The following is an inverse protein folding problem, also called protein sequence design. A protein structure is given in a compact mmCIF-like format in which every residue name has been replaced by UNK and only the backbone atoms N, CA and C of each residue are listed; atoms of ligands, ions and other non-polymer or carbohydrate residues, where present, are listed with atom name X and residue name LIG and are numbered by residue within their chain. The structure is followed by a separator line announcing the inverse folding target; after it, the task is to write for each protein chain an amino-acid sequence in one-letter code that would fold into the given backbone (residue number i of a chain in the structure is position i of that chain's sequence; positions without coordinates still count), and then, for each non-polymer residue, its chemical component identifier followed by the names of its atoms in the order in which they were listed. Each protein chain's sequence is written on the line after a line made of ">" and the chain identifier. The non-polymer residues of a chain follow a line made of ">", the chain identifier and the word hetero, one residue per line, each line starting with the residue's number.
data_IF_220199593943
#
_entry.id   IF_220199593943
#
_cell.length_a   1.000
_cell.length_b   1.000
_cell.length_c   1.000
_cell.angle_alpha   90.00
_cell.angle_beta   90.00
_cell.angle_gamma   90.00
#
_symmetry.space_group_name_H-M   'P 1'
#
loop_
_entity.id
_entity.type
_entity.pdbx_description
1 polymer ?
#
# COMPACT_ATOMS: atom_id res chain seq x y z
N UNK A 1 13.94 -9.69 -36.73
CA UNK A 1 13.86 -10.57 -36.02
C UNK A 1 14.21 -9.63 -34.88
N UNK A 2 13.13 -9.46 -34.34
CA UNK A 2 12.96 -8.55 -33.07
C UNK A 2 13.06 -9.18 -31.85
N UNK A 3 14.30 -8.80 -30.98
CA UNK A 3 14.65 -9.74 -29.90
C UNK A 3 14.28 -8.27 -28.91
N UNK A 4 12.97 -9.30 -28.37
CA UNK A 4 11.60 -8.46 -27.58
C UNK A 4 12.61 -8.97 -25.63
N UNK A 5 12.87 -7.98 -25.46
CA UNK A 5 13.68 -8.35 -24.52
C UNK A 5 13.29 -9.30 -23.30
N UNK A 6 14.28 -9.94 -22.49
CA UNK A 6 14.08 -11.06 -21.75
C UNK A 6 13.59 -10.69 -20.26
N UNK A 7 13.31 -9.40 -20.29
CA UNK A 7 12.76 -8.71 -18.66
C UNK A 7 11.32 -8.64 -18.38
N UNK A 8 10.64 -8.74 -19.36
CA UNK A 8 9.19 -9.22 -18.84
C UNK A 8 8.50 -10.48 -18.26
N UNK A 9 9.50 -11.33 -18.11
CA UNK A 9 8.98 -12.72 -17.83
C UNK A 9 8.54 -12.79 -16.40
N UNK A 10 9.24 -11.46 -15.39
CA UNK A 10 9.24 -11.96 -14.03
C UNK A 10 8.74 -11.03 -13.34
N UNK A 11 7.65 -10.09 -13.80
CA UNK A 11 7.17 -9.15 -13.38
C UNK A 11 5.79 -9.11 -12.57
N UNK A 12 5.33 -8.71 -11.70
CA UNK A 12 3.73 -9.17 -11.05
C UNK A 12 3.07 -8.18 -11.65
N UNK A 13 3.31 -7.05 -12.09
CA UNK A 13 2.36 -5.87 -12.96
C UNK A 13 2.92 -5.63 -13.42
N UNK A 14 2.46 -4.36 -14.53
CA UNK A 14 2.95 -3.70 -15.70
C UNK A 14 3.93 -2.73 -14.95
N UNK A 15 3.65 -2.09 -14.24
CA UNK A 15 4.13 -0.78 -13.51
C UNK A 15 5.37 -0.86 -12.39
N UNK A 16 6.35 0.05 -12.27
CA UNK A 16 7.83 -0.18 -11.82
C UNK A 16 7.48 -0.71 -10.53
N UNK A 17 6.50 0.20 -9.90
CA UNK A 17 6.28 0.00 -8.24
C UNK A 17 4.86 0.34 -7.90
N UNK A 18 4.31 -1.15 -6.56
CA UNK A 18 2.87 -0.45 -6.53
C UNK A 18 3.09 0.06 -5.11
N UNK A 19 2.27 1.07 -4.82
CA UNK A 19 2.47 2.04 -3.53
C UNK A 19 1.24 1.57 -2.81
N UNK A 20 1.36 0.57 -1.78
CA UNK A 20 0.45 0.07 -0.52
C UNK A 20 0.00 1.33 0.77
N UNK A 21 -1.22 1.99 0.11
CA UNK A 21 -1.66 3.37 1.10
C UNK A 21 -2.97 3.50 1.77
N UNK A 22 -2.77 4.26 2.87
CA UNK A 22 -4.32 4.52 3.21
C UNK A 22 -5.02 5.42 2.97
N UNK A 23 -5.90 5.06 1.98
CA UNK A 23 -6.63 6.26 1.53
C UNK A 23 -8.10 7.46 2.69
N UNK A 24 -7.79 6.94 3.55
CA UNK A 24 -8.68 7.38 5.26
C UNK A 24 -7.82 8.12 5.62
N UNK A 25 -6.46 8.10 5.19
CA UNK A 25 -5.54 9.38 5.89
C UNK A 25 -5.09 10.54 4.86
N UNK A 26 -5.75 11.80 5.52
CA UNK A 26 -5.87 12.72 4.08
C UNK A 26 -4.01 13.12 3.78
N UNK A 27 -3.73 12.96 4.65
CA UNK A 27 -2.28 13.40 4.37
C UNK A 27 -1.65 12.81 3.24
N UNK A 28 -1.79 11.24 3.23
CA UNK A 28 -1.61 10.05 2.83
C UNK A 28 -2.10 10.17 0.96
N UNK A 29 -3.30 10.42 1.39
CA UNK A 29 -4.69 10.44 -0.04
C UNK A 29 -3.54 11.94 -0.79
N UNK A 30 -3.67 12.78 -0.26
CA UNK A 30 -3.09 14.00 -0.93
C UNK A 30 -1.63 13.44 -1.45
N UNK A 31 -0.94 12.86 -0.60
CA UNK A 31 0.27 12.88 -1.18
C UNK A 31 0.39 11.39 -2.74
N UNK A 32 -0.47 11.05 -2.36
CA UNK A 32 -1.10 9.68 -3.52
C UNK A 32 -1.79 10.39 -4.79
N UNK A 33 -2.39 11.35 -4.60
CA UNK A 33 -3.10 11.65 -6.17
C UNK A 33 -2.29 12.69 -6.45
N UNK A 34 -1.27 13.59 -5.81
CA UNK A 34 -0.31 14.00 -6.26
C UNK A 34 0.53 13.29 -7.77
N UNK A 35 1.14 12.21 -6.57
CA UNK A 35 2.08 11.62 -7.12
C UNK A 35 1.10 10.70 -8.62
N UNK A 36 -0.08 10.37 -8.34
CA UNK A 36 -0.69 9.63 -9.68
C UNK A 36 -0.62 10.61 -10.53
N UNK A 37 -1.18 11.99 -10.27
CA UNK A 37 -1.33 13.09 -11.63
C UNK A 37 -0.25 13.09 -12.32
N UNK A 38 1.33 13.41 -11.43
CA UNK A 38 2.66 13.26 -11.82
C UNK A 38 2.78 12.47 -12.75
N UNK A 39 2.95 11.35 -12.49
CA UNK A 39 2.96 10.05 -13.02
C UNK A 39 2.37 10.07 -14.54
N UNK A 40 1.30 10.71 -14.32
CA UNK A 40 0.28 10.26 -15.99
C UNK A 40 1.15 11.65 -16.99
N UNK A 41 1.31 12.47 -16.46
CA UNK A 41 2.09 13.77 -17.16
C UNK A 41 3.09 13.94 -17.63
N UNK A 42 3.93 12.65 -16.76
CA UNK A 42 5.17 12.92 -17.21
C UNK A 42 5.91 11.84 -18.15
N UNK A 43 5.23 10.38 -18.13
CA UNK A 43 5.33 9.16 -17.88
C UNK A 43 4.18 8.65 -19.14
N UNK A 44 4.32 9.16 -20.13
CA UNK A 44 3.31 9.40 -21.27
C UNK A 44 3.10 7.62 -22.18
N UNK A 45 4.09 7.38 -22.29
CA UNK A 45 4.25 5.83 -22.25
C UNK A 45 3.98 4.64 -21.85
N UNK A 46 3.29 4.96 -20.24
CA UNK A 46 2.85 4.01 -19.24
C UNK A 46 3.07 4.88 -18.17
N UNK A 47 2.01 4.59 -17.42
CA UNK A 47 2.33 4.73 -15.73
C UNK A 47 3.36 3.85 -15.01
N UNK A 48 3.80 4.84 -14.19
CA UNK A 48 5.30 3.92 -13.43
C UNK A 48 4.73 3.57 -11.91
N UNK A 49 3.73 4.06 -11.57
CA UNK A 49 3.02 3.96 -10.35
C UNK A 49 1.65 3.35 -10.10
N UNK A 50 1.93 1.94 -9.91
CA UNK A 50 0.17 1.41 -8.95
C UNK A 50 0.07 2.10 -7.62
N UNK A 51 -0.78 2.01 -7.39
CA UNK A 51 -1.24 2.51 -5.99
C UNK A 51 -2.74 1.43 -5.86
N UNK A 52 -2.36 1.26 -4.43
CA UNK A 52 -3.30 0.05 -3.79
C UNK A 52 -4.17 0.32 -2.70
N UNK A 53 -4.98 0.81 -2.46
CA UNK A 53 -5.41 0.93 -0.95
C UNK A 53 -5.90 0.02 -0.06
N UNK A 54 -5.27 0.17 0.95
CA UNK A 54 -5.14 -0.98 2.07
C UNK A 54 -6.93 -0.74 2.87
N UNK A 55 -7.45 0.22 2.62
CA UNK A 55 -8.96 0.30 3.02
C UNK A 55 -9.93 0.03 2.42
N UNK A 56 -9.52 -0.90 0.51
CA UNK A 56 -10.67 -1.45 -0.20
C UNK A 56 -10.76 -2.85 0.41
N UNK A 57 -12.35 -2.98 0.29
CA UNK A 57 -12.90 -4.12 0.97
C UNK A 57 -12.24 -5.11 -0.08
N UNK A 58 -11.89 -5.18 -1.47
CA UNK A 58 -11.08 -6.62 -1.88
C UNK A 58 -9.90 -5.81 -1.73
N UNK A 59 -9.06 -5.66 -0.53
CA UNK A 59 -7.52 -5.82 -0.70
C UNK A 59 -7.56 -6.95 0.22
N UNK A 60 -6.27 -7.94 -0.68
CA UNK A 60 -5.78 -9.09 -0.52
C UNK A 60 -4.71 -9.02 0.25
N UNK A 61 -3.50 -9.45 1.33
CA UNK A 61 -2.70 -8.97 1.33
C UNK A 61 -1.21 -10.34 0.81
N UNK A 62 -2.45 -11.90 0.82
CA UNK A 62 -1.77 -12.64 -0.33
C UNK A 62 -1.59 -12.53 -1.79
N UNK A 63 -2.29 -11.47 -2.30
CA UNK A 63 -2.18 -10.85 -3.54
C UNK A 63 -0.72 -10.69 -4.09
N UNK A 64 0.59 -11.24 -4.62
CA UNK A 64 1.40 -11.35 -4.75
C UNK A 64 1.77 -9.89 -5.17
N UNK A 65 1.24 -8.86 -6.02
CA UNK A 65 1.54 -7.31 -5.93
C UNK A 65 1.44 -6.68 -4.64
N UNK A 66 0.72 -7.17 -3.72
CA UNK A 66 0.73 -6.75 -2.42
C UNK A 66 1.72 -7.24 -1.39
N UNK A 67 2.46 -7.92 -1.51
CA UNK A 67 3.86 -8.20 -1.37
C UNK A 67 3.36 -8.63 0.50
N UNK A 68 2.82 -9.31 0.54
CA UNK A 68 1.96 -9.92 2.17
C UNK A 68 2.09 -8.46 3.38
N UNK A 69 1.76 -7.25 2.75
CA UNK A 69 1.23 -6.22 3.60
C UNK A 69 0.04 -6.40 4.25
N UNK A 70 0.30 -6.48 5.83
CA UNK A 70 -1.14 -6.45 5.93
C UNK A 70 -1.89 -5.59 6.74
N UNK A 71 -3.09 -5.35 6.98
CA UNK A 71 -3.50 -3.93 7.30
C UNK A 71 -3.09 -3.59 7.97
N UNK A 72 -2.50 -4.13 9.67
CA UNK A 72 -1.50 -3.79 10.47
C UNK A 72 -0.48 -3.28 10.44
N UNK A 73 0.59 -3.81 9.28
CA UNK A 73 1.71 -3.27 8.85
C UNK A 73 1.77 -1.77 7.86
N UNK A 74 0.46 -1.68 7.21
CA UNK A 74 0.24 -0.75 6.34
C UNK A 74 0.10 0.24 6.90
N UNK A 75 -0.50 0.45 8.19
CA UNK A 75 -1.25 1.15 9.05
C UNK A 75 -0.33 1.89 10.04
N UNK A 76 1.12 0.84 9.81
CA UNK A 76 2.17 1.50 10.87
C UNK A 76 3.15 2.00 10.11
N UNK A 77 3.03 1.63 8.76
CA UNK A 77 4.03 2.27 7.78
C UNK A 77 3.77 1.94 6.52
N UNK A 78 4.46 3.02 5.65
CA UNK A 78 4.05 2.88 4.41
C UNK A 78 4.64 1.77 3.46
N UNK A 79 4.34 0.96 2.65
CA UNK A 79 5.02 0.44 1.64
C UNK A 79 4.73 0.52 0.02
N UNK A 80 5.70 -0.49 -0.49
CA UNK A 80 5.90 -0.37 -1.60
C UNK A 80 6.07 -1.20 -2.41
N UNK A 81 6.03 -2.52 -3.29
CA UNK A 81 6.51 -3.32 -3.74
C UNK A 81 7.01 -2.95 -4.94
N UNK A 82 8.02 -3.61 -5.70
CA UNK A 82 8.73 -3.16 -6.95
C UNK A 82 8.33 -4.49 -7.83
N UNK A 83 8.48 -4.02 -9.14
CA UNK A 83 7.67 -5.63 -10.25
C UNK A 83 8.11 -6.95 -9.98
N UNK A 84 9.36 -6.85 -9.06
CA UNK A 84 9.60 -8.09 -9.10
C UNK A 84 9.47 -9.25 -7.89
N UNK A 85 8.65 -7.88 -6.84
CA UNK A 85 8.18 -8.63 -5.57
C UNK A 85 9.10 -8.07 -4.13
N UNK A 86 10.10 -7.59 -4.61
CA UNK A 86 10.81 -6.79 -3.62
C UNK A 86 9.49 -5.54 -2.45
N UNK A 87 9.80 -5.62 -0.98
CA UNK A 87 8.77 -5.11 -0.49
C UNK A 87 10.06 -3.94 0.05
N UNK A 88 10.08 -2.72 0.03
CA UNK A 88 10.47 -1.34 0.47
C UNK A 88 9.06 -0.92 1.48
N UNK A 89 9.51 -0.35 2.56
CA UNK A 89 9.04 0.16 3.83
C UNK A 89 9.60 1.45 4.09
N UNK A 90 8.42 2.21 4.63
CA UNK A 90 8.84 3.55 5.63
C UNK A 90 9.34 4.51 4.56
N UNK A 91 10.41 5.22 4.78
CA UNK A 91 10.96 6.81 4.36
C UNK A 91 11.62 6.69 2.89
N UNK A 92 12.28 5.43 2.57
CA UNK A 92 12.60 5.14 0.99
C UNK A 92 11.56 4.71 0.48
N UNK A 93 10.37 4.33 0.53
CA UNK A 93 9.25 4.68 -0.47
C UNK A 93 9.08 5.75 -1.41
N UNK A 94 9.09 6.25 -0.71
CA UNK A 94 9.24 8.45 -1.04
C UNK A 94 9.65 8.32 -1.54
N UNK A 95 11.34 8.18 -1.79
CA UNK A 95 12.35 8.67 -2.32
C UNK A 95 12.38 7.54 -3.68
N UNK A 96 11.88 6.53 -3.71
CA UNK A 96 11.18 5.15 -4.99
C UNK A 96 10.18 5.81 -5.40
N UNK A 97 9.28 6.55 -5.30
CA UNK A 97 7.97 7.16 -5.52
C UNK A 97 8.34 8.24 -6.44
N UNK A 98 9.30 9.55 -5.71
CA UNK A 98 9.94 10.75 -6.62
C UNK A 98 10.54 10.49 -7.19
N UNK A 99 11.40 9.34 -7.30
CA UNK A 99 12.46 9.31 -8.68
C UNK A 99 11.53 8.73 -9.86
N UNK A 100 10.36 7.71 -9.55
CA UNK A 100 9.26 7.57 -11.09
C UNK A 100 9.16 8.51 -11.34
N UNK A 101 8.45 9.45 -10.51
CA UNK A 101 7.84 11.46 -10.59
C UNK A 101 8.90 12.31 -11.05
N UNK A 102 10.12 11.74 -11.67
CA UNK A 102 11.46 12.62 -12.24
C UNK A 102 11.19 13.82 -11.14
N UNK A 103 11.12 13.48 -9.82
CA UNK A 103 11.68 14.58 -8.49
C UNK A 103 12.30 13.30 -7.24
N UNK A 104 13.34 12.72 -7.85
CA UNK A 104 13.84 11.98 -6.72
C UNK A 104 15.08 12.96 -6.56
N UNK A 105 15.21 14.01 -6.58
CA UNK A 105 16.57 15.35 -6.42
C UNK A 105 16.18 15.98 -5.16
N UNK A 106 14.61 15.84 -5.11
CA UNK A 106 13.72 16.40 -3.68
C UNK A 106 14.37 15.68 -2.57
N UNK A 107 14.18 14.61 -2.77
CA UNK A 107 14.47 13.18 -1.69
C UNK A 107 15.99 12.79 -1.11
N UNK A 108 16.65 13.46 -2.10
CA UNK A 108 18.23 13.19 -1.71
C UNK A 108 18.61 13.82 -0.95
N UNK A 109 17.99 14.95 -0.56
CA UNK A 109 18.31 16.29 0.50
C UNK A 109 18.48 15.25 1.64
N UNK A 110 17.27 14.19 1.99
CA UNK A 110 16.64 13.19 2.97
C UNK A 110 17.05 12.53 3.30
N UNK A 111 18.17 12.12 2.45
CA UNK A 111 19.10 11.11 2.67
C UNK A 111 20.47 10.90 3.02
N UNK A 112 20.89 11.82 3.24
CA UNK A 112 21.90 12.35 4.15
C UNK A 112 22.33 11.95 5.73
N UNK A 113 22.90 11.37 5.89
CA UNK A 113 23.34 10.07 7.39
C UNK A 113 22.86 11.03 8.39
N UNK A 114 22.84 12.24 8.87
CA UNK A 114 22.23 12.86 9.67
C UNK A 114 20.68 13.47 9.85
N UNK A 115 20.83 14.20 8.47
CA UNK A 115 19.01 13.95 8.23
C UNK A 115 18.27 13.32 8.00
N UNK A 116 18.65 12.02 7.90
CA UNK A 116 17.82 10.79 7.41
C UNK A 116 17.42 9.96 9.50
N UNK A 117 18.02 9.88 10.05
CA UNK A 117 18.17 10.25 11.64
C UNK A 117 16.94 10.81 11.85
N UNK A 118 16.87 12.46 11.65
CA UNK A 118 15.55 13.20 11.95
C UNK A 118 13.97 12.98 11.36
N UNK A 119 14.21 12.69 9.85
CA UNK A 119 13.13 12.42 9.05
C UNK A 119 12.59 10.80 9.56
N UNK A 120 13.53 10.31 9.79
CA UNK A 120 12.98 8.89 10.10
C UNK A 120 12.38 8.86 11.23
N UNK A 121 12.98 9.81 12.94
CA UNK A 121 11.84 9.83 14.11
C UNK A 121 10.89 10.63 13.73
N UNK A 122 11.11 11.73 12.87
CA UNK A 122 10.06 12.73 12.34
C UNK A 122 9.02 11.92 11.74
N UNK A 123 9.02 10.57 10.61
CA UNK A 123 8.14 9.67 10.19
C UNK A 123 7.68 8.52 11.13
N UNK A 124 8.59 8.38 12.26
CA UNK A 124 7.29 7.41 13.32
C UNK A 124 6.52 8.13 13.78
N UNK A 125 6.69 9.21 13.86
CA UNK A 125 6.05 10.18 15.07
C UNK A 125 4.75 10.56 14.55
N UNK A 126 4.81 10.99 12.75
CA UNK A 126 3.92 10.92 11.86
C UNK A 126 2.76 9.99 12.05
N UNK A 127 4.01 8.57 11.44
CA UNK A 127 3.06 7.13 11.24
C UNK A 127 2.09 7.34 12.67
N UNK A 128 2.40 7.62 13.74
CA UNK A 128 1.56 7.05 15.23
C UNK A 128 0.89 8.38 15.05
N UNK A 129 0.48 9.31 15.03
CA UNK A 129 -0.33 10.50 14.93
C UNK A 129 -1.16 10.68 13.90
N UNK A 130 -1.06 10.35 12.70
CA UNK A 130 -1.42 10.56 11.26
C UNK A 130 -3.13 10.42 11.52
N UNK A 131 -3.63 9.26 11.97
CA UNK A 131 -4.96 9.10 12.28
C UNK A 131 -5.67 9.65 13.38
N UNK A 132 -5.08 9.82 14.51
CA UNK A 132 -5.57 10.57 15.56
C UNK A 132 -5.91 12.01 14.64
N UNK A 133 -5.31 12.45 14.14
CA UNK A 133 -6.19 13.45 13.69
C UNK A 133 -6.92 13.44 12.32
N UNK A 134 -6.53 12.70 11.44
CA UNK A 134 -7.36 12.61 10.32
C UNK A 134 -8.48 11.49 10.62
N UNK A 135 -8.27 10.74 11.36
CA UNK A 135 -9.63 9.91 11.71
C UNK A 135 -10.12 10.08 13.15
N UNK A 136 -9.61 10.63 13.97
CA UNK A 136 -9.86 10.49 15.58
C UNK A 136 -9.93 9.70 16.16
N UNK A 137 -8.87 8.28 15.77
CA UNK A 137 -8.61 6.82 16.48
C UNK A 137 -7.29 6.82 16.23
N UNK A 138 -6.49 6.35 17.31
CA UNK A 138 -5.21 5.87 17.49
C UNK A 138 -5.30 4.49 15.94
N UNK A 139 -3.96 4.21 15.57
CA UNK A 139 -3.81 3.10 14.44
C UNK A 139 -4.03 1.82 15.08
N UNK A 140 -3.89 1.80 16.60
CA UNK A 140 -3.68 0.52 17.46
C UNK A 140 -5.53 0.01 17.16
N UNK A 141 -6.57 1.20 17.49
CA UNK A 141 -7.91 0.88 17.79
C UNK A 141 -8.57 0.63 16.22
N UNK A 142 -7.72 1.31 15.21
CA UNK A 142 -7.97 0.62 13.97
C UNK A 142 -7.76 -0.57 13.53
N UNK A 143 -6.84 -0.70 13.72
CA UNK A 143 -6.43 -2.01 13.71
C UNK A 143 -7.63 -3.30 14.32
N UNK A 144 -7.43 -3.05 15.50
CA UNK A 144 -8.57 -3.64 16.12
C UNK A 144 -10.02 -3.89 16.01
N UNK A 145 -10.58 -2.78 15.25
CA UNK A 145 -11.68 -2.77 14.58
C UNK A 145 -11.96 -3.22 13.01
N UNK A 146 -11.27 -3.45 12.54
CA UNK A 146 -10.69 -3.94 11.08
C UNK A 146 -10.62 -5.94 11.42
N UNK A 147 -9.57 -5.87 12.44
CA UNK A 147 -9.50 -7.72 13.08
C UNK A 147 -11.10 -7.74 13.45
N UNK A 148 -12.06 -7.01 14.34
CA UNK A 148 -13.28 -7.63 14.64
C UNK A 148 -14.24 -7.65 13.58
N UNK A 149 -14.11 -6.12 12.97
CA UNK A 149 -15.03 -6.77 11.18
C UNK A 149 -14.71 -8.18 10.64
N UNK A 150 -13.71 -8.40 10.40
CA UNK A 150 -12.78 -9.44 9.31
C UNK A 150 -13.46 -10.33 10.16
N UNK A 151 -13.22 -10.74 11.87
CA UNK A 151 -13.76 -12.37 11.97
C UNK A 151 -15.30 -12.41 12.29
N UNK A 152 -15.75 -11.08 12.24
CA UNK A 152 -17.63 -11.02 12.28
C UNK A 152 -17.92 -11.64 10.69
N UNK A 153 -17.25 -10.87 9.39
CA UNK A 153 -17.25 -11.33 8.49
C UNK A 153 -16.94 -13.05 8.14
N UNK A 154 -15.87 -13.57 8.75
CA UNK A 154 -15.80 -15.08 8.71
C UNK A 154 -16.79 -15.80 9.20
N UNK A 155 -17.47 -15.65 10.39
CA UNK A 155 -18.15 -16.15 10.72
C UNK A 155 -19.45 -16.13 9.94
N UNK A 156 -19.73 -15.32 9.83
CA UNK A 156 -20.79 -15.20 9.02
C UNK A 156 -20.97 -15.91 7.72
N UNK A 157 -19.78 -15.81 7.53
CA UNK A 157 -20.03 -16.90 6.17
C UNK A 157 -20.21 -18.20 6.18
N UNK A 158 -19.11 -18.31 7.23
CA UNK A 158 -19.31 -19.64 8.05
C UNK A 158 -20.67 -20.17 7.63
N UNK A 159 -21.41 -19.56 8.72
CA UNK A 159 -22.81 -19.61 9.44
C UNK A 159 -23.84 -19.99 7.96
N UNK A 160 -23.43 -19.07 6.82
CA UNK A 160 -24.30 -18.90 5.92
C UNK A 160 -23.78 -19.95 4.91
N UNK A 161 -22.56 -20.66 4.60
CA UNK A 161 -22.45 -21.86 4.15
C UNK A 161 -22.62 -23.31 4.99
N UNK A 162 -23.17 -22.85 6.28
CA UNK A 162 -23.61 -24.29 7.14
C UNK A 162 -24.88 -24.25 6.58
N UNK A 163 -26.19 -23.61 7.05
CA UNK A 163 -26.89 -23.38 6.61
C UNK A 163 -27.49 -23.74 5.17
N UNK A 164 -26.77 -23.80 3.95
CA UNK A 164 -26.20 -24.25 2.82
C UNK A 164 -26.54 -25.67 2.63
N UNK A 165 -25.41 -26.43 3.29
CA UNK A 165 -25.51 -27.57 3.83
C UNK A 165 -26.77 -28.43 4.26
N UNK A 166 -27.22 -27.52 5.24
CA UNK A 166 -28.49 -28.42 6.19
C UNK A 166 -30.16 -28.15 5.50
N UNK A 167 -29.84 -27.59 3.98
CA UNK A 167 -31.27 -27.04 2.94
C UNK A 167 -31.08 -28.15 2.29
N UNK A 168 -30.05 -28.94 1.56
CA UNK A 168 -29.40 -29.62 1.05
C UNK A 168 -29.98 -31.02 1.44
N UNK A 169 -29.42 -31.45 2.93
CA UNK A 169 -29.82 -32.73 3.41
C UNK A 169 -31.56 -33.27 3.87
N UNK A 170 -32.45 -32.17 3.60
CA UNK A 170 -33.44 -32.33 3.89
C UNK A 170 -34.39 -32.20 2.42
N UNK A 171 -33.81 -31.81 1.19
CA UNK A 171 -34.47 -32.19 -0.25
C UNK A 171 -34.42 -33.58 -0.82
#
# INVERSE_FOLDING_TARGET
>A
MNFSSRSDQNNLFSEEINIIYDSKCNVCKLEMDFLARRDEKININGRKLQLTDIEAEDYDPNDPKNGGVTYADGMKAIHAVKGNGEVVKGVPVFSLAYEKVKLGWIFKITTWPIVKEIVDVGYKLFCRYRTNITRGASVESLIKDYESRKALEKEMTKAADCNECQQKDRN
#
